data_IF_601661327829
#
_entry.id   IF_601661327829
#
_cell.length_a   1.000
_cell.length_b   1.000
_cell.length_c   1.000
_cell.angle_alpha   90.00
_cell.angle_beta   90.00
_cell.angle_gamma   90.00
#
_symmetry.space_group_name_H-M   'P 1'
#
loop_
_entity.id
_entity.type
_entity.pdbx_description
1 polymer ?
#
# COMPACT_ATOMS: atom_id res chain seq x y z
N UNK A 1 13.31 4.38 14.33
CA UNK A 1 12.56 3.57 13.40
C UNK A 1 11.21 4.13 13.33
N UNK A 2 10.95 4.79 12.30
CA UNK A 2 9.41 5.71 12.48
C UNK A 2 8.83 4.55 12.04
N UNK A 3 7.67 4.16 12.47
CA UNK A 3 6.44 3.25 11.94
C UNK A 3 5.81 3.71 11.38
N UNK A 4 5.67 5.23 11.14
CA UNK A 4 4.64 6.01 10.48
C UNK A 4 4.68 5.11 8.97
N UNK A 5 5.89 5.43 8.68
CA UNK A 5 6.55 5.17 7.37
C UNK A 5 5.81 3.40 6.87
N UNK A 6 5.67 2.64 8.08
CA UNK A 6 5.48 0.86 8.48
C UNK A 6 4.33 0.72 8.05
N UNK A 7 3.01 1.94 8.87
CA UNK A 7 1.66 1.64 9.33
C UNK A 7 0.77 2.28 7.95
N UNK A 8 1.61 3.34 7.06
CA UNK A 8 0.65 4.63 6.22
C UNK A 8 1.66 4.30 5.63
N UNK A 9 1.68 3.89 4.08
CA UNK A 9 2.20 4.06 2.78
C UNK A 9 1.29 4.85 1.61
N UNK A 10 1.27 6.09 1.49
CA UNK A 10 0.64 7.28 0.53
C UNK A 10 1.32 6.43 -0.91
N UNK A 11 2.14 5.71 -0.82
CA UNK A 11 2.45 5.43 -2.53
C UNK A 11 1.58 4.36 -3.18
N UNK A 12 1.00 3.79 -1.84
CA UNK A 12 -0.26 2.57 -2.09
C UNK A 12 -0.95 3.76 -2.94
N UNK A 13 -1.91 4.75 -2.58
CA UNK A 13 -3.26 5.37 -3.56
C UNK A 13 -2.10 6.12 -4.42
N UNK A 14 -1.01 6.36 -4.37
CA UNK A 14 -0.01 6.56 -5.66
C UNK A 14 -0.03 5.90 -6.48
N UNK A 15 -0.09 4.52 -6.67
CA UNK A 15 0.14 3.64 -7.40
C UNK A 15 -1.10 3.45 -8.41
N UNK A 16 -1.94 3.77 -7.30
CA UNK A 16 -3.06 2.99 -7.85
C UNK A 16 -3.90 3.97 -8.85
N UNK A 17 -3.88 5.59 -8.56
CA UNK A 17 -3.80 6.58 -9.64
C UNK A 17 -2.93 6.53 -10.40
N UNK A 18 -1.84 6.08 -10.58
CA UNK A 18 -0.86 5.59 -11.81
C UNK A 18 -1.27 4.49 -12.67
N UNK A 19 -2.36 3.35 -11.78
CA UNK A 19 -2.61 2.63 -12.51
C UNK A 19 -4.07 2.79 -13.48
N UNK A 20 -4.72 3.54 -12.51
CA UNK A 20 -5.82 4.13 -13.66
C UNK A 20 -5.89 4.97 -14.46
N UNK A 21 -4.19 6.03 -14.49
CA UNK A 21 -4.11 7.36 -15.39
C UNK A 21 -3.48 5.94 -16.38
N UNK A 22 -2.35 5.29 -16.50
CA UNK A 22 -1.90 4.40 -17.60
C UNK A 22 -2.93 3.90 -18.54
N UNK A 23 -4.11 3.01 -17.91
CA UNK A 23 -5.15 2.57 -18.68
C UNK A 23 -6.33 3.46 -18.63
N UNK A 24 -6.01 4.80 -18.69
CA UNK A 24 -6.90 5.60 -19.43
C UNK A 24 -8.29 5.86 -18.50
N UNK A 25 -8.58 5.63 -17.48
CA UNK A 25 -9.66 5.58 -16.37
C UNK A 25 -9.88 6.73 -15.70
N UNK A 26 -8.49 7.42 -15.47
CA UNK A 26 -8.20 9.06 -15.11
C UNK A 26 -7.74 9.81 -15.62
N UNK A 27 -8.01 11.43 -15.82
CA UNK A 27 -7.27 12.04 -16.83
C UNK A 27 -6.22 12.27 -15.88
N UNK A 28 -4.70 12.71 -16.41
CA UNK A 28 -3.55 13.30 -15.96
C UNK A 28 -3.37 14.34 -14.64
N UNK A 29 -4.68 15.09 -15.01
CA UNK A 29 -4.28 16.19 -14.09
C UNK A 29 -5.03 15.93 -12.66
N UNK A 30 -5.92 15.00 -12.54
CA UNK A 30 -6.48 14.41 -11.17
C UNK A 30 -5.82 13.40 -11.01
N UNK A 31 -4.86 12.91 -11.24
CA UNK A 31 -3.70 12.39 -10.91
C UNK A 31 -2.56 13.21 -10.04
N UNK A 32 -2.11 14.08 -10.78
CA UNK A 32 -1.01 15.13 -10.44
C UNK A 32 -1.43 15.72 -9.34
N UNK A 33 -2.56 16.22 -8.67
CA UNK A 33 -3.12 17.06 -7.94
C UNK A 33 -3.25 16.27 -7.08
N UNK A 34 -3.50 14.85 -6.87
CA UNK A 34 -3.70 13.40 -5.80
C UNK A 34 -2.53 13.08 -5.44
N UNK A 35 -1.37 13.08 -6.64
CA UNK A 35 -0.10 12.69 -6.35
C UNK A 35 0.37 14.30 -5.42
N UNK A 36 0.31 15.12 -5.59
CA UNK A 36 0.39 16.64 -4.50
C UNK A 36 0.14 16.67 -3.61
N UNK A 37 -1.38 15.92 -3.39
CA UNK A 37 -1.87 16.08 -1.57
C UNK A 37 -1.52 15.17 -1.11
N UNK A 38 -1.08 13.86 -1.95
CA UNK A 38 -0.27 12.60 -0.76
C UNK A 38 1.30 13.10 -0.58
N UNK A 39 1.98 14.43 -0.77
CA UNK A 39 3.06 14.60 -0.56
C UNK A 39 3.76 14.32 -1.91
N UNK A 40 3.75 13.93 -2.94
CA UNK A 40 4.73 13.26 -4.20
C UNK A 40 4.35 14.60 -5.27
N UNK A 41 5.76 14.48 -6.07
CA UNK A 41 5.84 14.92 -7.45
C UNK A 41 6.42 14.06 -8.61
N UNK A 42 6.19 14.77 -9.50
CA UNK A 42 6.55 14.07 -10.70
C UNK A 42 6.72 15.25 -11.66
N UNK A 43 8.00 14.72 -12.49
CA UNK A 43 8.05 15.83 -13.85
C UNK A 43 7.11 15.38 -15.15
N UNK A 44 6.88 16.62 -16.05
CA UNK A 44 6.01 16.14 -17.18
C UNK A 44 6.92 15.23 -18.02
N UNK A 45 8.48 15.20 -17.97
CA UNK A 45 8.99 14.76 -18.79
C UNK A 45 8.98 13.17 -18.39
N UNK A 46 9.40 13.20 -17.59
CA UNK A 46 8.99 11.57 -16.24
C UNK A 46 7.75 10.72 -17.09
N UNK A 47 6.16 11.33 -17.05
CA UNK A 47 5.28 11.07 -16.95
C UNK A 47 5.00 10.88 -18.24
N UNK A 48 5.44 11.59 -19.34
CA UNK A 48 6.25 11.39 -20.70
C UNK A 48 6.35 10.38 -21.36
N UNK A 49 7.66 9.62 -20.39
CA UNK A 49 8.27 8.67 -20.23
C UNK A 49 7.97 7.41 -19.79
N UNK A 50 7.03 7.39 -19.03
CA UNK A 50 6.15 6.89 -18.44
C UNK A 50 5.21 6.16 -19.98
N UNK A 51 4.31 6.91 -19.89
CA UNK A 51 3.42 6.96 -21.18
C UNK A 51 3.90 5.98 -22.40
N UNK A 52 4.99 6.21 -22.50
CA UNK A 52 5.92 6.31 -23.69
C UNK A 52 6.44 4.68 -23.74
N UNK A 53 6.93 3.94 -22.48
CA UNK A 53 7.39 2.82 -22.25
C UNK A 53 6.75 1.88 -21.56
N UNK A 54 5.81 2.19 -20.81
CA UNK A 54 5.27 1.05 -20.16
C UNK A 54 4.18 0.17 -20.95
N UNK A 55 4.52 -1.56 -20.68
CA UNK A 55 3.95 -2.29 -21.31
C UNK A 55 2.66 -3.06 -20.34
N UNK A 56 1.63 -2.21 -21.41
CA UNK A 56 0.05 -2.62 -20.59
C UNK A 56 0.11 -4.40 -21.09
N UNK A 57 0.51 -4.61 -21.71
CA UNK A 57 0.57 -6.18 -22.23
C UNK A 57 0.67 -7.29 -20.75
N UNK A 58 2.04 -6.34 -20.50
CA UNK A 58 2.51 -7.48 -19.00
C UNK A 58 1.25 -7.15 -17.79
N UNK A 59 1.01 -7.99 -17.23
CA UNK A 59 -0.25 -8.00 -16.01
C UNK A 59 0.41 -8.16 -14.54
N UNK A 60 0.01 -7.93 -13.79
CA UNK A 60 0.20 -6.09 -13.67
C UNK A 60 1.29 -5.08 -14.17
N UNK A 61 0.49 -4.38 -15.10
CA UNK A 61 1.22 -3.37 -16.18
C UNK A 61 2.10 -2.22 -14.23
N UNK A 62 1.46 -2.23 -13.09
CA UNK A 62 1.93 -1.41 -12.39
C UNK A 62 1.67 -2.24 -10.81
N UNK A 63 2.67 -1.75 -9.86
CA UNK A 63 2.68 -2.65 -9.18
C UNK A 63 3.06 -1.56 -7.63
N UNK A 64 2.50 -1.96 -6.61
CA UNK A 64 3.44 -1.43 -5.37
C UNK A 64 4.47 -2.63 -4.89
N UNK A 65 5.45 -2.30 -4.41
CA UNK A 65 6.36 -2.85 -4.02
C UNK A 65 6.90 -2.51 -2.03
N UNK A 66 6.51 -3.38 -1.51
CA UNK A 66 6.83 -2.54 -0.01
C UNK A 66 8.24 -3.40 0.29
N UNK A 67 8.80 -3.06 0.96
CA UNK A 67 10.18 -3.98 1.71
C UNK A 67 9.74 -3.52 3.38
N UNK A 68 10.44 -4.70 4.21
CA UNK A 68 10.45 -4.54 5.26
C UNK A 68 10.83 -5.46 6.14
N UNK A 69 10.81 -5.82 7.27
CA UNK A 69 11.36 -6.91 8.39
C UNK A 69 10.90 -7.92 8.15
N UNK A 70 11.59 -8.98 8.22
CA UNK A 70 11.21 -10.88 7.43
C UNK A 70 10.91 -10.39 5.79
N UNK A 71 11.27 -9.74 4.89
CA UNK A 71 11.28 -9.93 3.36
C UNK A 71 12.74 -9.95 2.87
N UNK A 72 12.82 -10.90 1.39
CA UNK A 72 13.75 -11.62 1.39
C UNK A 72 14.78 -10.67 0.53
N UNK A 73 14.07 -9.25 -0.22
CA UNK A 73 14.68 -8.69 -0.85
C UNK A 73 14.55 -7.22 -0.62
N UNK A 74 15.68 -6.60 -0.65
CA UNK A 74 16.14 -4.89 -0.83
C UNK A 74 15.79 -4.01 -1.90
N UNK A 75 14.56 -3.10 -2.05
CA UNK A 75 14.94 -2.13 -3.40
C UNK A 75 16.29 -1.75 -3.21
N UNK A 76 16.58 -1.30 -4.85
CA UNK A 76 18.09 -0.47 -4.71
C UNK A 76 17.97 0.69 -3.80
N UNK A 77 19.21 0.99 -2.91
CA UNK A 77 19.82 2.22 -1.86
C UNK A 77 18.96 1.43 -0.77
N UNK A 78 18.71 2.52 -0.02
CA UNK A 78 17.67 2.33 1.75
C UNK A 78 16.17 3.14 1.40
N UNK A 79 15.96 2.43 0.07
CA UNK A 79 14.37 2.80 -0.21
C UNK A 79 13.69 1.46 0.41
N UNK A 80 12.31 1.77 0.89
CA UNK A 80 11.51 0.76 1.41
C UNK A 80 10.22 0.61 0.61
N UNK A 81 9.44 1.36 0.00
CA UNK A 81 8.80 1.08 -0.95
C UNK A 81 9.45 2.05 -2.54
N UNK A 82 8.21 1.27 -3.17
CA UNK A 82 8.92 2.06 -4.91
C UNK A 82 7.06 1.20 -5.34
N UNK A 83 7.51 1.81 -6.73
CA UNK A 83 6.52 1.72 -7.81
C UNK A 83 7.46 0.80 -8.76
N UNK A 84 7.02 -0.62 -9.36
CA UNK A 84 7.26 -1.27 -10.51
C UNK A 84 6.34 -1.19 -11.11
N UNK A 85 6.87 -0.87 -12.63
CA UNK A 85 6.20 -0.40 -14.02
C UNK A 85 6.89 -1.26 -14.93
N UNK A 86 5.85 -2.10 -15.53
CA UNK A 86 6.45 -3.12 -16.37
C UNK A 86 7.10 -2.21 -17.60
N UNK A 87 7.95 -2.87 -18.17
CA UNK A 87 9.00 -2.06 -19.19
C UNK A 87 9.69 -1.54 -18.73
N UNK A 88 9.47 -0.39 -17.75
CA UNK A 88 10.09 0.91 -17.49
C UNK A 88 10.83 0.93 -16.65
N UNK A 89 10.60 0.25 -15.09
CA UNK A 89 11.38 0.58 -14.08
C UNK A 89 10.84 0.58 -12.65
N UNK A 90 11.72 0.79 -11.61
CA UNK A 90 11.21 1.34 -10.62
C UNK A 90 10.87 2.74 -10.03
N UNK A 91 9.57 3.32 -10.11
CA UNK A 91 10.13 4.60 -9.23
C UNK A 91 10.02 4.47 -7.92
N UNK A 92 10.81 5.30 -7.93
CA UNK A 92 11.56 5.33 -6.51
C UNK A 92 11.37 6.96 -5.73
N UNK A 93 10.79 7.20 -4.71
CA UNK A 93 10.49 8.69 -3.52
C UNK A 93 11.79 8.93 -3.33
N UNK A 94 11.86 10.35 -3.81
CA UNK A 94 13.20 10.66 -3.17
C UNK A 94 13.20 11.52 -2.68
N UNK A 95 13.54 11.93 -1.82
CA UNK A 95 13.31 13.01 -0.54
C UNK A 95 14.46 14.68 -1.51
N UNK A 96 14.01 15.65 -2.20
CA UNK A 96 14.45 16.59 -2.83
C UNK A 96 13.73 17.77 -2.25
N UNK A 97 14.38 18.93 -2.31
CA UNK A 97 13.73 20.12 -1.79
C UNK A 97 12.74 20.50 -0.87
N UNK A 98 12.43 19.62 0.34
CA UNK A 98 11.26 19.60 0.84
C UNK A 98 10.12 18.88 0.63
N UNK A 99 10.52 18.19 -0.77
CA UNK A 99 9.27 17.72 -1.28
C UNK A 99 9.79 15.96 -1.48
N UNK A 100 9.21 15.03 -2.01
CA UNK A 100 9.32 13.85 -2.24
C UNK A 100 8.90 13.34 -3.85
N UNK A 101 10.16 13.95 -4.60
CA UNK A 101 9.99 13.76 -6.12
C UNK A 101 10.26 12.17 -6.53
N UNK A 102 8.89 11.60 -7.30
CA UNK A 102 9.35 10.35 -7.68
C UNK A 102 10.09 10.35 -9.25
N UNK A 103 11.32 9.57 -9.31
CA UNK A 103 12.17 9.47 -10.06
C UNK A 103 12.45 8.00 -10.71
N UNK A 104 12.58 7.80 -12.21
CA UNK A 104 12.68 6.82 -12.53
C UNK A 104 14.11 5.66 -12.33
N UNK A 105 13.96 4.77 -11.13
CA UNK A 105 15.44 3.99 -10.89
C UNK A 105 15.22 2.66 -12.23
N UNK A 106 16.10 1.87 -12.02
CA UNK A 106 16.50 0.81 -12.71
C UNK A 106 15.38 -0.28 -12.52
N UNK A 107 15.12 -1.27 -13.51
CA UNK A 107 13.88 -2.57 -12.60
C UNK A 107 15.10 -2.97 -12.81
N UNK A 108 15.31 -3.54 -10.82
CA UNK A 108 15.99 -4.95 -10.44
C UNK A 108 15.34 -5.86 -10.96
N UNK A 109 15.82 -7.23 -10.58
CA UNK A 109 14.91 -8.44 -10.63
C UNK A 109 14.33 -8.89 -9.47
N UNK A 110 12.83 -7.58 -9.12
CA UNK A 110 12.05 -8.20 -8.47
C UNK A 110 11.23 -9.93 -8.25
N UNK A 111 11.19 -9.88 -7.07
CA UNK A 111 10.03 -11.18 -6.90
C UNK A 111 9.16 -11.22 -7.80
N UNK A 112 8.43 -11.70 -8.64
CA UNK A 112 6.85 -12.27 -8.82
C UNK A 112 5.98 -11.93 -8.08
N UNK A 113 4.89 -10.40 -8.85
CA UNK A 113 3.68 -10.81 -7.80
C UNK A 113 3.33 -11.24 -7.25
N UNK A 114 2.70 -11.30 -5.95
CA UNK A 114 1.89 -12.34 -5.56
C UNK A 114 0.59 -12.66 -5.90
N UNK A 115 0.12 -13.71 -6.60
CA UNK A 115 -1.26 -13.53 -7.35
C UNK A 115 -2.54 -14.89 -6.43
N UNK A 116 -2.28 -13.40 -5.63
CA UNK A 116 -3.44 -13.52 -4.35
C UNK A 116 -4.77 -12.71 -4.71
N UNK A 117 -6.03 -13.49 -4.64
CA UNK A 117 -7.29 -12.66 -5.17
C UNK A 117 -7.45 -11.64 -3.74
N UNK A 118 -8.35 -10.33 -3.60
CA UNK A 118 -8.59 -9.41 -1.88
C UNK A 118 -9.36 -10.01 -1.08
N UNK A 119 -9.64 -11.55 -1.56
CA UNK A 119 -10.32 -12.23 -0.55
C UNK A 119 -9.42 -12.70 0.44
N UNK A 120 -8.39 -13.80 -0.94
CA UNK A 120 -7.59 -14.60 -0.03
C UNK A 120 -6.58 -13.48 0.32
N UNK A 121 -6.15 -12.54 0.54
CA UNK A 121 -5.22 -11.42 1.29
C UNK A 121 -6.46 -11.22 2.47
N UNK A 122 -7.37 -10.88 2.48
CA UNK A 122 -8.54 -10.42 3.48
C UNK A 122 -8.25 -11.66 4.15
N UNK A 123 -8.63 -12.43 3.91
CA UNK A 123 -8.30 -13.71 4.76
C UNK A 123 -7.07 -14.31 5.53
N UNK A 124 -5.64 -13.84 4.90
CA UNK A 124 -4.75 -14.10 5.08
C UNK A 124 -4.91 -12.83 6.50
N UNK A 125 -5.28 -12.04 6.31
CA UNK A 125 -4.92 -10.64 7.25
C UNK A 125 -5.78 -11.24 8.64
N UNK A 126 -7.28 -11.54 8.09
CA UNK A 126 -8.09 -11.86 9.36
C UNK A 126 -7.06 -12.92 10.27
N UNK A 127 -6.78 -14.37 9.79
CA UNK A 127 -6.02 -15.39 10.23
C UNK A 127 -5.20 -14.71 11.33
N UNK A 128 -4.25 -13.56 10.33
CA UNK A 128 -2.91 -13.27 11.32
C UNK A 128 -3.27 -12.25 12.96
N UNK A 129 -4.55 -11.82 12.37
CA UNK A 129 -5.15 -10.71 13.71
C UNK A 129 -5.39 -12.07 14.51
N UNK A 130 -6.21 -12.67 14.29
CA UNK A 130 -6.70 -13.82 15.34
C UNK A 130 -5.78 -14.91 16.16
N UNK A 131 -4.74 -15.11 15.00
CA UNK A 131 -3.22 -15.24 15.82
C UNK A 131 -2.83 -14.58 16.35
N UNK A 132 -2.67 -13.14 16.51
CA UNK A 132 -1.90 -12.45 17.51
C UNK A 132 -2.61 -12.12 18.54
N UNK A 133 -4.08 -12.02 18.19
CA UNK A 133 -5.01 -12.15 19.44
C UNK A 133 -4.83 -13.27 20.29
N UNK A 134 -4.87 -14.33 19.83
CA UNK A 134 -4.61 -15.35 20.70
C UNK A 134 -3.75 -15.87 21.11
N UNK A 135 -2.49 -15.25 20.94
CA UNK A 135 -1.06 -15.20 21.21
C UNK A 135 -0.92 -14.09 22.59
N UNK A 136 -1.50 -12.60 22.51
CA UNK A 136 -1.60 -12.06 23.43
C UNK A 136 -2.46 -12.61 24.88
N UNK A 137 -3.57 -12.98 24.29
CA UNK A 137 -4.39 -13.32 25.41
C UNK A 137 -3.61 -14.73 26.19
N UNK A 138 -2.97 -15.39 25.18
CA UNK A 138 -2.22 -17.11 25.80
C UNK A 138 -1.08 -16.30 26.71
N UNK A 139 -0.46 -14.98 26.34
CA UNK A 139 0.72 -14.40 27.51
C UNK A 139 0.20 -14.27 28.72
N UNK A 140 -0.91 -14.08 28.93
CA UNK A 140 -1.64 -13.69 29.86
C UNK A 140 -1.48 -12.01 30.24
N UNK A 141 -1.40 -11.53 29.08
CA UNK A 141 -1.15 -10.15 29.14
C UNK A 141 -2.71 -9.22 29.70
N UNK A 142 -2.54 -8.59 30.11
CA UNK A 142 -3.66 -7.52 30.26
C UNK A 142 -3.28 -6.36 30.97
N UNK A 143 -4.02 -5.30 30.31
CA UNK A 143 -3.38 -3.67 30.29
C UNK A 143 -5.03 -2.60 30.52
N UNK A 144 -5.25 -1.80 31.33
CA UNK A 144 -6.00 -0.71 31.91
C UNK A 144 -6.15 0.28 31.27
N UNK A 145 -4.97 0.13 30.27
CA UNK A 145 -4.60 1.78 29.24
C UNK A 145 -5.26 1.60 28.64
N UNK A 146 -6.14 0.65 27.91
CA UNK A 146 -7.10 1.12 27.11
C UNK A 146 -8.73 0.70 27.41
N UNK A 147 -9.50 2.19 28.33
CA UNK A 147 -10.00 2.14 28.72
C UNK A 147 -11.60 1.88 27.79
N UNK A 148 -11.17 1.90 26.37
CA UNK A 148 -11.96 1.64 25.20
C UNK A 148 -11.97 1.87 23.97
N UNK A 149 -11.14 0.48 23.88
CA UNK A 149 -10.32 -0.03 22.76
C UNK A 149 -11.09 -0.02 21.05
N UNK A 150 -12.17 -0.54 21.68
CA UNK A 150 -13.48 -0.51 20.03
C UNK A 150 -13.37 0.89 19.92
N UNK A 151 -13.83 2.10 20.95
CA UNK A 151 -14.39 3.28 20.33
C UNK A 151 -12.80 3.96 19.79
N UNK A 152 -11.74 3.62 20.25
CA UNK A 152 -10.57 4.09 19.71
C UNK A 152 -9.99 3.63 18.77
N UNK A 153 -10.16 2.48 18.02
CA UNK A 153 -9.81 2.08 17.24
C UNK A 153 -10.87 2.31 16.34
N UNK A 154 -12.20 2.47 16.37
CA UNK A 154 -12.86 3.24 15.66
C UNK A 154 -12.65 4.41 15.03
N UNK A 155 -12.77 5.72 16.13
CA UNK A 155 -12.17 6.88 15.66
C UNK A 155 -11.03 6.98 15.10
N UNK A 156 -9.80 6.14 14.61
CA UNK A 156 -8.91 5.96 14.43
C UNK A 156 -9.18 5.40 12.75
N UNK A 157 -9.81 4.58 12.57
CA UNK A 157 -10.61 3.83 11.16
C UNK A 157 -10.90 5.43 10.48
N UNK A 158 -11.95 5.79 11.22
CA UNK A 158 -12.24 7.35 10.37
C UNK A 158 -11.45 8.33 10.20
N UNK A 159 -9.88 7.86 10.56
CA UNK A 159 -9.38 9.07 10.01
C UNK A 159 -8.54 8.37 9.02
N UNK A 160 -8.59 7.08 8.82
CA UNK A 160 -8.28 6.27 7.51
C UNK A 160 -9.43 5.91 6.92
N UNK A 161 -10.58 6.60 6.92
CA UNK A 161 -11.49 6.55 6.00
C UNK A 161 -11.17 7.41 4.24
N UNK A 162 -10.51 6.16 3.54
CA UNK A 162 -9.40 6.37 2.43
C UNK A 162 -9.31 7.70 1.37
N UNK A 163 -8.79 8.70 2.27
CA UNK A 163 -8.60 9.69 1.26
C UNK A 163 -7.65 9.40 0.05
N UNK A 164 -8.47 10.35 -0.97
CA UNK A 164 -7.06 10.10 -2.07
C UNK A 164 -7.34 8.90 -3.05
N UNK A 165 -8.07 7.61 -3.21
CA UNK A 165 -8.40 7.02 -4.02
C UNK A 165 -8.63 7.52 -5.44
N UNK A 166 -8.68 6.68 -6.71
CA UNK A 166 -9.10 7.72 -7.45
C UNK A 166 -10.72 7.08 -7.69
N UNK A 167 -11.42 7.99 -8.27
CA UNK A 167 -12.96 7.08 -8.39
C UNK A 167 -13.20 6.04 -9.06
N UNK A 168 -12.61 5.63 -10.22
CA UNK A 168 -12.39 4.62 -10.97
C UNK A 168 -12.22 3.09 -9.83
N UNK A 169 -11.94 3.47 -8.56
CA UNK A 169 -11.43 2.24 -7.99
C UNK A 169 -12.35 1.14 -7.73
N UNK A 170 -11.86 -0.46 -8.05
CA UNK A 170 -12.42 -1.32 -8.18
C UNK A 170 -13.20 -1.55 -6.70
N UNK A 171 -14.33 -1.95 -6.54
CA UNK A 171 -14.85 -1.64 -4.83
C UNK A 171 -14.19 -2.97 -3.59
N UNK A 172 -13.17 -4.16 -5.13
CA UNK A 172 -12.75 -5.15 -3.45
C UNK A 172 -11.61 -4.84 -3.64
N UNK A 173 -10.72 -3.76 -3.86
CA UNK A 173 -9.54 -3.31 -3.99
C UNK A 173 -9.63 -2.02 -2.53
N UNK A 174 -10.66 -1.33 -2.89
CA UNK A 174 -11.16 0.06 -1.78
C UNK A 174 -11.42 -0.92 -0.54
N UNK A 175 -11.97 -1.89 -0.51
CA UNK A 175 -12.56 -2.69 0.77
C UNK A 175 -10.89 -3.56 1.41
N UNK A 176 -10.14 -3.91 0.95
CA UNK A 176 -8.97 -4.65 1.23
C UNK A 176 -8.43 -3.48 1.60
N UNK A 177 -8.31 -2.05 1.33
CA UNK A 177 -7.39 -1.24 1.61
C UNK A 177 -7.70 -0.62 3.10
N UNK A 178 -9.02 -0.39 3.10
CA UNK A 178 -9.98 0.39 4.34
C UNK A 178 -9.60 -1.19 5.33
N UNK A 179 -9.77 -2.19 5.24
CA UNK A 179 -9.37 -3.47 5.92
C UNK A 179 -7.94 -3.36 6.62
N UNK A 180 -6.59 -3.29 5.81
CA UNK A 180 -5.27 -3.01 5.64
C UNK A 180 -5.19 -1.91 6.76
N UNK A 181 -5.85 -0.94 6.60
CA UNK A 181 -5.73 0.85 7.49
C UNK A 181 -6.13 0.10 8.52
N UNK A 182 -7.42 -0.26 8.73
CA UNK A 182 -7.83 -0.58 10.23
C UNK A 182 -7.22 -1.35 10.82
N UNK A 183 -6.47 -2.44 10.19
CA UNK A 183 -5.57 -3.32 11.18
C UNK A 183 -4.39 -2.93 11.72
N UNK A 184 -3.86 -1.86 10.42
CA UNK A 184 -2.55 -1.11 10.68
C UNK A 184 -2.54 0.13 11.85
N UNK A 185 -3.85 1.22 11.47
CA UNK A 185 -4.54 1.40 12.91
C UNK A 185 -4.38 0.93 14.30
N UNK A 186 -4.82 -0.05 14.32
CA UNK A 186 -5.14 -0.89 15.58
C UNK A 186 -3.82 -1.22 16.27
N UNK A 187 -2.31 -1.73 15.92
CA UNK A 187 -0.97 -2.20 15.40
C UNK A 187 -0.44 -0.69 16.38
N UNK A 188 -0.38 0.75 15.02
CA UNK A 188 0.09 1.98 15.72
C UNK A 188 -0.66 2.32 16.89
N UNK A 189 -1.71 1.91 17.31
CA UNK A 189 -2.83 2.34 18.70
C UNK A 189 -2.22 1.35 19.54
N UNK A 190 -2.29 0.04 19.43
CA UNK A 190 -1.29 -0.60 20.50
C UNK A 190 0.26 -0.34 21.04
N UNK A 191 0.85 -0.16 19.83
CA UNK A 191 2.41 0.57 20.28
C UNK A 191 2.33 1.47 21.08
N UNK A 192 1.71 2.73 20.46
CA UNK A 192 1.83 4.22 20.71
C UNK A 192 1.07 4.30 22.35
N UNK A 193 0.00 3.90 22.97
CA UNK A 193 -0.50 3.45 24.35
C UNK A 193 0.13 3.08 25.02
N UNK A 194 0.29 1.42 24.66
CA UNK A 194 1.09 0.59 25.78
C UNK A 194 2.22 0.64 25.72
N UNK A 195 2.88 1.88 25.47
CA UNK A 195 4.51 1.86 25.09
C UNK A 195 5.61 0.42 25.90
N UNK A 196 4.74 -0.61 25.76
CA UNK A 196 5.74 -1.86 26.07
C UNK A 196 6.17 -2.28 24.96
N UNK A 197 6.96 -2.69 24.30
CA UNK A 197 8.28 -3.27 23.60
C UNK A 197 7.78 -5.29 23.56
N UNK A 198 7.03 -5.32 24.60
CA UNK A 198 6.26 -6.90 24.80
C UNK A 198 5.37 -7.18 23.75
N UNK A 199 4.66 -6.62 23.34
CA UNK A 199 3.72 -7.12 22.24
C UNK A 199 4.86 -7.08 21.10
N UNK A 200 5.80 -6.43 20.61
CA UNK A 200 6.13 -6.39 19.30
C UNK A 200 6.72 -7.53 18.61
N UNK A 201 7.00 -8.81 19.12
CA UNK A 201 7.33 -10.19 18.64
C UNK A 201 5.61 -10.39 18.22
N UNK A 202 4.81 -10.44 18.22
CA UNK A 202 2.92 -10.61 18.07
C UNK A 202 2.82 -9.52 17.12
N UNK A 203 3.17 -8.40 17.16
CA UNK A 203 2.51 -7.12 15.91
C UNK A 203 3.75 -7.14 14.59
N UNK A 204 4.97 -7.09 14.91
CA UNK A 204 5.60 -7.33 13.59
C UNK A 204 5.26 -8.24 12.44
N UNK A 205 5.21 -8.98 13.05
CA UNK A 205 4.62 -10.34 12.05
C UNK A 205 3.56 -9.67 11.02
N UNK A 206 2.16 -8.56 12.11
CA UNK A 206 1.11 -8.46 11.17
C UNK A 206 1.59 -7.25 9.94
N UNK A 207 2.61 -6.65 10.29
CA UNK A 207 3.13 -5.91 9.66
C UNK A 207 3.05 -6.24 8.14
N UNK A 208 3.43 -7.46 8.00
CA UNK A 208 4.05 -8.00 7.15
C UNK A 208 2.86 -8.53 5.95
N UNK A 209 1.37 -8.98 7.02
CA UNK A 209 0.37 -9.06 6.19
C UNK A 209 0.02 -7.93 5.43
N UNK A 210 -0.37 -6.76 6.73
CA UNK A 210 -0.59 -5.70 5.94
C UNK A 210 0.40 -5.51 4.63
N UNK A 211 1.06 -5.31 4.69
CA UNK A 211 2.10 -5.14 3.01
C UNK A 211 1.17 -5.33 2.46
N UNK A 212 1.41 -6.92 2.23
CA UNK A 212 0.75 -8.28 1.69
C UNK A 212 -0.68 -7.32 1.19
N UNK A 213 -1.62 -7.28 2.12
CA UNK A 213 -3.06 -6.85 1.32
C UNK A 213 -2.98 -5.44 0.38
N UNK A 214 -2.00 -4.30 0.90
CA UNK A 214 -1.57 -3.06 0.45
C UNK A 214 -1.02 -3.15 -1.20
N UNK A 215 -0.09 -4.41 -1.49
CA UNK A 215 0.25 -5.04 -2.39
C UNK A 215 -0.35 -5.65 -3.55
N UNK A 216 -0.72 -6.39 -2.82
CA UNK A 216 -2.20 -7.14 -3.32
C UNK A 216 -3.18 -6.74 -3.97
N UNK A 217 -4.10 -5.53 -3.51
CA UNK A 217 -4.94 -4.29 -3.62
C UNK A 217 -4.44 -3.71 -4.75
N UNK A 218 -3.36 -3.49 -5.02
CA UNK A 218 -3.11 -2.45 -5.96
C UNK A 218 -3.33 -3.56 -7.27
N UNK A 219 -2.16 -4.61 -7.35
CA UNK A 219 -2.05 -5.60 -8.12
C UNK A 219 -3.13 -6.09 -8.63
N UNK A 220 -3.96 -6.32 -8.07
CA UNK A 220 -5.43 -6.56 -8.37
C UNK A 220 -6.15 -5.23 -9.06
N UNK A 221 -6.12 -4.05 -8.38
CA UNK A 221 -6.73 -2.46 -8.89
C UNK A 221 -6.18 -2.64 -10.55
N UNK A 222 -4.94 -2.62 -10.35
CA UNK A 222 -3.92 -2.31 -12.12
C UNK A 222 -4.34 -3.78 -13.15
N UNK A 223 -4.78 -4.73 -12.76
CA UNK A 223 -5.12 -6.34 -13.41
C UNK A 223 -6.90 -5.43 -13.80
N UNK A 224 -7.81 -4.66 -12.87
CA UNK A 224 -8.93 -4.49 -13.22
C UNK A 224 -8.95 -3.47 -14.41
N UNK A 225 -8.22 -2.62 -14.11
CA UNK A 225 -8.38 -1.70 -14.71
C UNK A 225 -7.37 -1.79 -16.70
N UNK A 226 -6.45 -3.08 -16.25
CA UNK A 226 -6.31 -3.84 -17.70
C UNK A 226 -7.41 -3.92 -18.35
N UNK A 227 -8.47 -4.70 -17.63
CA UNK A 227 -9.26 -5.64 -18.20
C UNK A 227 -10.24 -4.33 -18.33
N UNK A 228 -11.01 -3.56 -18.05
CA UNK A 228 -11.59 -2.29 -18.41
C UNK A 228 -11.61 -1.75 -19.42
N UNK A 229 -10.31 -1.39 -19.82
CA UNK A 229 -9.30 -0.73 -20.97
C UNK A 229 -9.53 -1.43 -22.52
N UNK A 230 -9.66 -2.80 -22.01
CA UNK A 230 -9.48 -3.55 -23.36
C UNK A 230 -11.30 -3.85 -23.43
N UNK A 231 -12.02 -3.88 -23.18
CA UNK A 231 -13.27 -3.76 -23.39
C UNK A 231 -13.78 -2.65 -24.21
N UNK A 232 -13.91 -3.01 -25.15
CA UNK A 232 -14.55 -2.21 -26.34
C UNK A 232 -16.14 -1.23 -26.04
N UNK A 233 -16.03 -0.16 -26.09
CA UNK A 233 -17.74 -0.24 -25.96
C UNK A 233 -18.22 -0.40 -24.76
N UNK A 234 -19.01 0.42 -23.88
CA UNK A 234 -20.52 0.65 -23.48
C UNK A 234 -21.36 2.30 -24.42
#
# INVERSE_FOLDING_TARGET
MDMRAEVYSPLQNASVWLAAWVHGMEPADEMIEAWASLGYSASIDLLGEIRQRIDLQDIPSVRLVLSGAGDAMGLPGDHRESIALAGCGLLLPTWENEDEILTLGPSPALAPPMWLSPGEADSMLSAAVDQAANLVEASGYRTDSLRAPRLTVGTLADFYDTPGLPPSIPPRAAKLFARTDQVAAIIETVKNRVGEHSLDAHLLPLLRVVRTGRMVGVTYAAAEYAKLSRRPGR
#
